data_IF_663334972563
#
_entry.id   IF_663334972563
#
_cell.length_a   1.000
_cell.length_b   1.000
_cell.length_c   1.000
_cell.angle_alpha   90.00
_cell.angle_beta   90.00
_cell.angle_gamma   90.00
#
_symmetry.space_group_name_H-M   'P 1'
#
loop_
_entity.id
_entity.type
_entity.pdbx_description
1 polymer ?
#
# COMPACT_ATOMS: atom_id res chain seq x y z
N UNK A 1 23.80 -7.73 -6.83
CA UNK A 1 23.48 -7.15 -5.46
C UNK A 1 23.17 -6.13 -4.75
N UNK A 2 23.34 -5.35 -6.06
CA UNK A 2 22.99 -3.78 -5.20
C UNK A 2 21.73 -3.00 -5.56
N UNK A 3 20.59 -4.35 -6.07
CA UNK A 3 19.26 -3.93 -6.42
C UNK A 3 18.35 -4.74 -5.63
N UNK A 4 18.51 -5.82 -4.72
CA UNK A 4 18.23 -6.62 -3.82
C UNK A 4 17.60 -5.60 -2.52
N UNK A 5 18.03 -4.77 -2.16
CA UNK A 5 17.64 -3.59 -1.29
C UNK A 5 16.25 -2.78 -1.61
N UNK A 6 16.57 -2.06 -2.93
CA UNK A 6 15.46 -1.33 -3.39
C UNK A 6 14.37 -2.39 -3.85
N UNK A 7 14.41 -4.02 -4.08
CA UNK A 7 13.61 -4.48 -3.93
C UNK A 7 12.54 -4.83 -3.34
N UNK A 8 13.19 -4.31 -1.83
CA UNK A 8 12.48 -4.70 -0.56
C UNK A 8 11.32 -3.31 -0.22
N UNK A 9 11.99 -2.19 -0.74
CA UNK A 9 11.49 -0.66 -1.13
C UNK A 9 10.16 -0.44 -1.88
N UNK A 10 10.24 -1.15 -2.72
CA UNK A 10 9.14 -0.99 -3.86
C UNK A 10 7.84 -2.22 -3.31
N UNK A 11 8.51 -2.99 -2.89
CA UNK A 11 7.73 -3.91 -2.32
C UNK A 11 6.37 -3.30 -1.09
N UNK A 12 7.08 -2.16 -0.28
CA UNK A 12 5.88 -2.08 0.31
C UNK A 12 5.62 -0.85 0.28
N UNK A 13 5.54 -0.26 -0.89
CA UNK A 13 4.21 0.30 -1.37
C UNK A 13 3.68 0.29 -2.49
N UNK A 14 3.82 -1.22 -3.05
CA UNK A 14 2.59 -1.66 -4.08
C UNK A 14 2.36 -2.95 -3.07
N UNK A 15 2.91 -3.72 -2.39
CA UNK A 15 2.60 -4.78 -1.69
C UNK A 15 3.27 -4.44 -0.32
N UNK A 16 2.53 -4.05 0.23
CA UNK A 16 2.48 -4.12 2.08
C UNK A 16 2.57 -5.94 2.20
N UNK A 17 3.54 -7.02 2.01
CA UNK A 17 3.87 -8.69 2.61
C UNK A 17 4.70 -8.69 2.38
N UNK A 18 5.76 -8.78 3.13
CA UNK A 18 6.11 -10.40 4.04
C UNK A 18 7.42 -10.21 4.76
N UNK A 19 6.96 -10.19 5.64
CA UNK A 19 7.59 -11.89 6.95
C UNK A 19 7.42 -11.38 8.46
N UNK A 20 6.13 -12.44 8.57
CA UNK A 20 6.64 -12.68 9.70
C UNK A 20 5.05 -13.32 10.49
N UNK A 21 5.32 -14.89 10.88
CA UNK A 21 4.32 -15.64 11.28
C UNK A 21 2.68 -15.42 11.76
N UNK A 22 1.85 -15.86 11.18
CA UNK A 22 0.30 -16.47 11.96
C UNK A 22 0.78 -16.27 13.13
N UNK A 23 0.41 -15.67 13.65
CA UNK A 23 -0.86 -15.27 15.22
C UNK A 23 -2.06 -15.03 14.78
N UNK A 24 -3.15 -15.89 14.61
CA UNK A 24 -4.57 -14.44 14.74
C UNK A 24 -5.14 -15.14 15.77
N UNK A 25 -4.25 -14.03 16.81
CA UNK A 25 -4.86 -13.75 17.78
C UNK A 25 -6.87 -12.94 17.68
N UNK A 26 -7.77 -13.81 17.37
CA UNK A 26 -9.05 -13.26 17.59
C UNK A 26 -8.90 -12.53 18.77
N UNK A 27 -9.24 -11.62 19.05
CA UNK A 27 -9.84 -10.93 20.17
C UNK A 27 -11.11 -10.51 19.73
N UNK A 28 -12.03 -11.42 20.13
CA UNK A 28 -13.35 -11.25 19.83
C UNK A 28 -13.93 -10.20 20.63
N UNK A 29 -13.95 -8.89 19.96
CA UNK A 29 -14.81 -7.69 20.43
C UNK A 29 -15.99 -7.44 19.90
N UNK A 30 -16.90 -7.87 20.38
CA UNK A 30 -18.45 -7.93 20.62
C UNK A 30 -18.64 -6.75 19.87
N UNK A 31 -18.36 -6.53 18.37
CA UNK A 31 -19.13 -5.33 17.41
C UNK A 31 -20.74 -6.18 17.24
N UNK A 32 -21.44 -5.05 17.47
CA UNK A 32 -22.87 -5.34 16.79
C UNK A 32 -22.88 -4.98 15.31
N UNK A 33 -23.79 -5.80 14.86
CA UNK A 33 -23.85 -6.15 13.27
C UNK A 33 -24.43 -4.90 12.92
N UNK A 34 -25.00 -3.80 13.49
CA UNK A 34 -25.66 -2.82 13.06
C UNK A 34 -24.68 -2.00 13.12
N UNK A 35 -23.47 -1.87 13.76
CA UNK A 35 -22.44 -1.06 13.65
C UNK A 35 -21.49 -1.26 12.41
N UNK A 36 -21.15 -2.40 11.93
CA UNK A 36 -20.54 -2.98 10.91
C UNK A 36 -21.72 -2.49 9.51
N UNK A 37 -22.59 -2.83 9.79
CA UNK A 37 -23.49 -2.31 8.58
C UNK A 37 -23.52 -0.80 8.34
N UNK A 38 -23.28 0.27 9.20
CA UNK A 38 -23.64 1.78 9.06
C UNK A 38 -22.16 2.16 8.63
N UNK A 39 -21.20 1.30 9.01
CA UNK A 39 -19.58 1.74 8.66
C UNK A 39 -19.71 1.28 7.25
N UNK A 40 -20.04 0.13 6.80
CA UNK A 40 -19.86 -0.65 5.39
C UNK A 40 -20.69 0.58 4.24
N UNK A 41 -22.02 1.63 4.90
CA UNK A 41 -22.15 1.70 4.15
C UNK A 41 -21.13 3.44 3.65
N UNK A 42 -20.81 3.73 5.39
CA UNK A 42 -19.86 4.42 4.95
C UNK A 42 -18.60 4.91 3.79
N UNK A 43 -18.27 3.61 3.76
CA UNK A 43 -17.16 3.41 3.00
C UNK A 43 -17.27 3.36 1.38
N UNK A 44 -18.30 3.06 0.73
CA UNK A 44 -18.87 2.54 -0.37
C UNK A 44 -18.69 4.37 -1.05
N UNK A 45 -18.03 3.94 -2.00
CA UNK A 45 -18.00 5.34 -2.93
C UNK A 45 -16.50 5.02 -3.31
N UNK A 46 -15.45 6.84 -3.71
CA UNK A 46 -14.60 6.55 -3.99
C UNK A 46 -13.70 7.76 -3.46
N UNK A 47 -12.57 7.02 -2.77
CA UNK A 47 -11.63 7.83 -1.96
C UNK A 47 -10.49 8.28 -2.36
N UNK A 48 -9.74 9.41 -2.40
CA UNK A 48 -8.57 9.67 -2.92
C UNK A 48 -7.44 10.11 -1.76
N UNK A 49 -6.04 9.83 -2.01
CA UNK A 49 -5.24 10.23 -0.67
C UNK A 49 -4.01 10.60 -1.86
N UNK A 50 -3.08 11.62 -1.05
CA UNK A 50 -1.68 11.79 -1.18
C UNK A 50 -0.60 11.62 -0.14
N UNK A 51 0.06 10.75 0.22
CA UNK A 51 0.84 10.52 0.61
C UNK A 51 2.28 10.92 0.75
N UNK A 52 2.96 11.50 1.05
CA UNK A 52 4.68 11.60 1.21
C UNK A 52 5.14 10.95 2.12
N UNK A 53 5.63 10.02 1.92
CA UNK A 53 7.58 9.69 2.87
C UNK A 53 8.61 9.65 2.44
N UNK A 54 9.16 10.53 3.93
CA UNK A 54 9.85 11.27 3.66
C UNK A 54 11.40 10.38 4.42
N UNK A 55 13.00 10.95 4.06
CA UNK A 55 13.73 10.03 4.16
C UNK A 55 13.47 9.20 5.82
N UNK A 56 13.54 9.53 6.50
CA UNK A 56 13.32 9.25 8.02
C UNK A 56 12.25 8.18 7.95
N UNK A 57 10.94 8.59 7.52
CA UNK A 57 9.79 7.40 7.35
C UNK A 57 10.15 6.09 6.71
N UNK A 58 10.82 6.66 5.29
CA UNK A 58 11.47 5.21 4.70
C UNK A 58 11.93 4.63 5.25
N UNK A 59 13.30 5.26 5.62
CA UNK A 59 14.08 4.06 6.17
C UNK A 59 13.54 3.74 7.77
N UNK A 60 13.02 3.63 7.99
CA UNK A 60 11.76 3.37 9.15
C UNK A 60 11.39 1.79 8.72
N UNK A 61 10.42 2.32 7.73
CA UNK A 61 9.71 1.18 6.67
C UNK A 61 10.79 0.23 6.84
N UNK A 62 11.60 0.62 6.07
CA UNK A 62 12.30 -0.54 5.41
C UNK A 62 13.44 -1.24 5.94
N UNK A 63 13.74 -0.81 7.58
CA UNK A 63 14.57 -1.35 8.72
C UNK A 63 16.19 -1.30 8.33
N UNK A 64 16.74 -2.06 8.87
CA UNK A 64 18.25 -2.03 8.97
C UNK A 64 18.44 -2.31 7.94
N UNK A 65 17.95 -3.36 6.67
CA UNK A 65 18.33 -3.59 5.43
C UNK A 65 18.62 -2.56 4.12
N UNK A 66 18.61 -1.33 4.98
CA UNK A 66 18.92 -0.31 3.74
C UNK A 66 20.88 0.08 3.69
N UNK A 67 21.43 -0.29 3.03
CA UNK A 67 22.94 -0.03 2.64
C UNK A 67 23.41 1.64 2.97
N UNK A 68 24.34 1.43 3.72
CA UNK A 68 24.85 2.45 4.35
C UNK A 68 25.47 3.41 2.86
N UNK A 69 24.99 5.05 2.84
CA UNK A 69 24.58 5.91 1.81
C UNK A 69 23.91 5.57 1.10
N UNK A 70 22.54 4.73 0.78
CA UNK A 70 21.21 4.88 0.16
C UNK A 70 20.51 5.71 0.89
N UNK A 71 19.36 6.60 0.67
CA UNK A 71 18.21 6.86 1.18
C UNK A 71 16.97 6.86 0.39
N UNK A 72 15.62 7.16 0.43
CA UNK A 72 14.98 7.19 -0.36
C UNK A 72 13.65 7.81 0.47
N UNK A 73 12.46 8.76 -0.64
CA UNK A 73 11.91 9.50 -0.14
C UNK A 73 10.51 8.40 -1.56
N UNK A 74 9.23 8.86 -1.02
CA UNK A 74 8.15 8.28 -2.01
C UNK A 74 7.22 9.37 -1.93
N UNK A 75 6.82 10.02 -3.25
CA UNK A 75 5.00 9.64 -3.10
C UNK A 75 4.02 8.69 -3.47
N UNK A 76 3.11 9.03 -2.40
CA UNK A 76 1.60 7.90 -3.41
C UNK A 76 0.72 8.71 -3.90
N UNK A 77 -0.02 8.99 -4.82
CA UNK A 77 -0.99 9.32 -5.09
C UNK A 77 -2.40 8.30 -5.52
N UNK A 78 -3.34 7.61 -4.62
CA UNK A 78 -3.78 6.60 -5.08
C UNK A 78 -5.70 7.16 -4.82
N UNK A 79 -6.60 6.78 -5.89
CA UNK A 79 -7.91 5.97 -5.47
C UNK A 79 -8.24 5.02 -5.19
N UNK A 80 -8.85 4.31 -4.02
CA UNK A 80 -9.47 3.68 -3.84
C UNK A 80 -11.35 3.75 -4.21
N UNK A 81 -12.26 2.96 -4.48
CA UNK A 81 -13.45 2.96 -5.00
C UNK A 81 -13.76 1.76 -3.91
N UNK A 82 -14.58 1.33 -2.91
CA UNK A 82 -15.57 0.28 -2.80
C UNK A 82 -17.00 0.16 -3.32
N UNK A 83 -17.43 -0.95 -3.03
CA UNK A 83 -18.45 -1.00 -4.25
C UNK A 83 -19.22 -1.88 -3.55
N UNK A 84 -20.90 -1.96 -3.87
CA UNK A 84 -21.81 -2.59 -3.68
C UNK A 84 -21.63 -4.16 -3.80
N UNK A 85 -21.26 -5.09 -2.50
CA UNK A 85 -21.69 -6.34 -2.87
C UNK A 85 -19.91 -7.02 -2.31
N UNK A 86 -19.22 -5.65 -1.39
CA UNK A 86 -18.05 -6.09 -0.92
C UNK A 86 -16.68 -6.15 -1.70
N UNK A 87 -16.45 -5.29 -2.68
CA UNK A 87 -16.04 -4.98 -4.19
C UNK A 87 -15.19 -4.12 -3.95
N UNK A 88 -13.39 -3.96 -4.29
CA UNK A 88 -12.86 -2.39 -4.66
C UNK A 88 -12.12 -2.75 -6.11
N UNK A 89 -11.79 -0.86 -6.31
CA UNK A 89 -11.11 -0.95 -7.40
C UNK A 89 -9.78 -0.03 -6.26
N UNK A 90 -8.84 0.25 -7.28
CA UNK A 90 -7.80 0.72 -6.78
C UNK A 90 -6.72 0.91 -7.26
N UNK A 91 -6.47 2.57 -7.62
CA UNK A 91 -5.56 2.63 -8.26
C UNK A 91 -4.88 4.04 -8.34
N UNK A 92 -3.47 4.44 -8.66
CA UNK A 92 -2.61 5.14 -8.38
C UNK A 92 -1.09 5.11 -8.80
N UNK A 93 -0.53 6.72 -8.56
CA UNK A 93 0.88 6.53 -9.00
C UNK A 93 1.55 6.89 -7.29
N UNK A 94 2.83 5.69 -7.97
CA UNK A 94 3.87 6.24 -7.17
C UNK A 94 5.04 6.75 -7.65
N UNK A 95 5.84 7.69 -7.38
CA UNK A 95 6.89 7.79 -7.77
C UNK A 95 8.33 7.97 -6.46
N UNK A 96 9.10 6.80 -6.44
CA UNK A 96 10.13 6.88 -5.50
C UNK A 96 11.70 8.13 -6.17
N UNK A 97 12.30 8.29 -4.92
CA UNK A 97 13.73 9.06 -5.39
C UNK A 97 14.25 8.55 -4.44
N UNK A 98 14.93 7.66 -5.06
CA UNK A 98 16.66 6.72 -4.05
C UNK A 98 17.75 7.44 -4.75
N UNK A 99 18.77 7.85 -3.59
CA UNK A 99 20.05 8.25 -3.64
C UNK A 99 20.43 7.01 -2.92
N UNK A 100 21.56 6.93 -3.91
CA UNK A 100 22.84 6.05 -4.13
C UNK A 100 23.92 6.60 -3.99
N UNK A 101 25.14 6.80 -2.68
CA UNK A 101 25.93 7.64 -3.26
C UNK A 101 25.39 9.53 -3.20
N UNK A 102 25.82 9.92 -4.62
CA UNK A 102 25.77 10.40 -5.28
C UNK A 102 24.72 10.93 -6.31
N UNK A 103 24.16 9.65 -6.40
CA UNK A 103 23.38 9.48 -7.76
C UNK A 103 21.68 9.77 -7.62
N UNK A 104 20.97 10.42 -7.45
CA UNK A 104 19.52 10.27 -7.64
C UNK A 104 18.67 9.73 -8.70
N UNK A 105 18.29 8.73 -8.01
CA UNK A 105 17.23 7.31 -9.30
C UNK A 105 15.70 7.80 -8.78
N UNK A 106 14.93 8.78 -9.96
CA UNK A 106 13.89 8.67 -9.53
C UNK A 106 13.04 7.45 -10.33
N UNK A 107 12.00 6.79 -9.75
CA UNK A 107 11.43 5.42 -10.41
C UNK A 107 9.70 5.60 -10.16
N UNK A 108 9.25 5.86 -11.50
CA UNK A 108 7.85 6.44 -11.72
C UNK A 108 6.79 4.86 -11.74
N UNK A 109 6.05 4.13 -11.17
CA UNK A 109 5.03 3.36 -11.45
C UNK A 109 3.52 3.52 -11.70
N UNK A 110 2.63 3.09 -12.06
CA UNK A 110 1.19 3.15 -12.18
C UNK A 110 0.86 1.29 -11.49
N UNK A 111 -0.19 1.78 -10.79
CA UNK A 111 -1.01 0.49 -10.06
C UNK A 111 -1.95 0.44 -10.36
N UNK A 112 -2.27 -0.76 -10.69
CA UNK A 112 -3.94 -0.88 -10.08
C UNK A 112 -4.33 -1.97 -9.59
N UNK A 113 -4.93 -2.17 -9.29
CA UNK A 113 -5.25 -3.38 -8.30
C UNK A 113 -7.06 -4.09 -8.24
N UNK A 114 -7.47 -5.04 -7.87
CA UNK A 114 -9.24 -5.02 -7.64
C UNK A 114 -9.06 -6.08 -6.87
N UNK A 115 -10.49 -6.61 -6.22
CA UNK A 115 -10.70 -7.51 -5.46
C UNK A 115 -11.72 -7.46 -4.45
N UNK A 116 -12.00 -7.76 -3.04
CA UNK A 116 -13.04 -7.90 -2.21
C UNK A 116 -12.49 -7.45 -0.74
N UNK A 117 -13.75 -6.98 -0.17
CA UNK A 117 -13.20 -6.52 1.01
C UNK A 117 -14.04 -7.00 2.28
N UNK A 118 -13.48 -7.12 3.73
CA UNK A 118 -14.50 -7.14 4.91
C UNK A 118 -14.38 -6.58 5.89
N UNK A 119 -15.38 -5.88 6.53
CA UNK A 119 -14.95 -5.40 7.44
C UNK A 119 -14.73 -6.35 9.01
N UNK A 120 -14.09 -5.79 10.17
CA UNK A 120 -14.03 -6.85 10.99
C UNK A 120 -13.84 -5.69 12.46
N UNK A 121 -15.08 -5.16 13.08
CA UNK A 121 -15.24 -4.39 13.90
C UNK A 121 -14.31 -2.73 13.45
N UNK A 122 -13.13 -2.79 13.61
CA UNK A 122 -12.62 -1.29 13.32
C UNK A 122 -11.00 -1.89 12.35
N UNK A 123 -11.23 -3.42 11.98
CA UNK A 123 -10.74 -3.31 10.31
C UNK A 123 -10.91 -3.77 9.39
N UNK A 124 -10.14 -2.84 8.76
CA UNK A 124 -10.99 -3.18 7.05
C UNK A 124 -9.76 -4.15 6.28
N UNK A 125 -9.95 -5.28 5.76
CA UNK A 125 -9.69 -6.49 5.12
C UNK A 125 -9.82 -6.26 3.86
N UNK A 126 -8.55 -6.15 2.92
CA UNK A 126 -8.62 -6.32 1.76
C UNK A 126 -8.16 -7.17 1.04
N UNK A 127 -8.51 -8.28 -0.11
CA UNK A 127 -8.16 -9.27 -0.83
C UNK A 127 -8.12 -9.03 -2.20
N UNK A 128 -7.18 -8.64 -2.94
CA UNK A 128 -6.53 -8.87 -3.85
C UNK A 128 -7.25 -10.09 -5.29
N UNK A 129 -7.41 -9.92 -6.10
CA UNK A 129 -8.03 -10.70 -7.12
C UNK A 129 -7.58 -10.32 -8.42
N UNK A 130 -7.04 -8.97 -8.88
CA UNK A 130 -6.19 -9.06 -9.82
C UNK A 130 -5.41 -7.75 -9.93
N UNK A 131 -4.19 -7.48 -10.33
CA UNK A 131 -3.04 -6.51 -9.89
C UNK A 131 -2.24 -6.03 -11.30
N UNK A 132 -2.10 -5.35 -11.55
CA UNK A 132 -1.32 -4.76 -12.90
C UNK A 132 -0.42 -3.41 -12.11
N UNK A 133 1.18 -3.58 -12.57
CA UNK A 133 2.00 -2.54 -11.86
C UNK A 133 2.77 -2.58 -13.50
N UNK A 134 2.87 -0.89 -13.44
CA UNK A 134 3.28 -0.30 -14.93
C UNK A 134 4.45 0.56 -14.68
N UNK A 135 5.36 0.55 -15.32
CA UNK A 135 6.58 1.61 -15.30
C UNK A 135 5.66 2.60 -16.06
N UNK A 136 5.95 4.05 -15.43
CA UNK A 136 5.55 5.25 -16.33
C UNK A 136 6.50 6.03 -16.90
N UNK A 137 7.75 5.63 -17.12
CA UNK A 137 8.84 6.08 -17.89
C UNK A 137 10.32 5.53 -18.14
N UNK A 138 10.92 5.64 -19.15
CA UNK A 138 12.01 4.78 -20.09
C UNK A 138 13.09 4.81 -18.88
N UNK A 139 13.21 5.39 -17.65
CA UNK A 139 14.07 5.32 -16.96
C UNK A 139 13.77 3.99 -15.81
N UNK A 140 12.69 4.04 -15.64
CA UNK A 140 11.75 3.10 -14.63
C UNK A 140 11.73 1.97 -15.38
N UNK A 141 11.63 1.77 -16.45
CA UNK A 141 11.20 0.76 -17.36
C UNK A 141 12.68 0.10 -17.83
N UNK A 142 14.02 0.78 -18.00
CA UNK A 142 15.27 0.18 -18.24
C UNK A 142 15.52 0.00 -16.66
N UNK A 143 15.39 0.53 -15.87
CA UNK A 143 15.57 -0.28 -14.31
C UNK A 143 14.60 -1.75 -14.43
N UNK A 144 13.97 -1.47 -14.07
CA UNK A 144 12.83 -2.66 -14.60
C UNK A 144 13.68 -3.74 -15.21
N UNK A 145 13.91 -3.74 -16.39
CA UNK A 145 14.13 -4.57 -17.70
C UNK A 145 15.39 -5.36 -17.17
N UNK A 146 16.46 -4.03 -16.75
CA UNK A 146 17.82 -4.40 -16.00
C UNK A 146 18.13 -5.64 -14.80
N UNK A 147 17.11 -5.27 -13.69
CA UNK A 147 16.55 -5.98 -12.66
C UNK A 147 15.77 -6.99 -12.33
N UNK A 148 16.17 -8.44 -13.29
CA UNK A 148 15.27 -9.25 -13.24
C UNK A 148 14.22 -9.48 -11.81
N UNK A 149 14.52 -9.32 -10.55
CA UNK A 149 14.29 -9.44 -9.41
C UNK A 149 12.79 -8.43 -9.30
N UNK A 150 12.94 -7.12 -9.89
CA UNK A 150 11.79 -5.99 -10.41
C UNK A 150 10.51 -7.16 -11.01
N UNK A 151 10.73 -7.75 -11.63
CA UNK A 151 10.39 -8.73 -12.85
C UNK A 151 8.69 -9.49 -12.15
N UNK A 152 9.49 -9.86 -10.81
CA UNK A 152 8.37 -10.71 -10.00
C UNK A 152 7.62 -9.70 -8.96
N UNK A 153 7.85 -8.49 -8.78
CA UNK A 153 7.53 -7.77 -7.91
C UNK A 153 6.10 -6.42 -9.01
N UNK A 154 6.15 -7.19 -10.25
CA UNK A 154 5.13 -6.21 -11.59
C UNK A 154 4.38 -7.96 -11.37
N UNK A 155 4.34 -8.83 -10.94
CA UNK A 155 3.12 -9.88 -11.26
C UNK A 155 1.79 -9.71 -10.24
N UNK A 156 1.15 -9.83 -10.86
CA UNK A 156 -0.62 -9.51 -10.17
C UNK A 156 -0.48 -10.75 -8.45
N UNK A 157 -0.78 -10.04 -7.94
CA UNK A 157 -1.09 -10.34 -6.54
C UNK A 157 -2.23 -11.04 -5.94
N UNK A 158 -2.36 -12.25 -6.67
CA UNK A 158 -4.07 -12.98 -6.53
C UNK A 158 -3.84 -13.50 -5.05
N UNK A 159 -4.54 -13.31 -4.47
CA UNK A 159 -5.05 -14.04 -2.84
C UNK A 159 -3.99 -13.05 -1.76
N UNK A 160 -3.48 -12.53 -2.31
CA UNK A 160 -2.35 -11.31 -0.90
C UNK A 160 -3.72 -10.35 -0.58
N UNK A 161 -3.39 -10.71 0.84
CA UNK A 161 -4.41 -9.40 1.93
C UNK A 161 -3.72 -8.52 2.65
N UNK A 162 -4.36 -7.50 2.67
CA UNK A 162 -4.15 -6.37 3.79
C UNK A 162 -5.14 -5.81 4.49
N UNK A 163 -4.17 -6.07 5.83
CA UNK A 163 -4.85 -4.89 6.85
C UNK A 163 -4.86 -3.69 7.11
N UNK A 164 -6.04 -3.14 7.51
CA UNK A 164 -6.09 -1.48 7.70
C UNK A 164 -6.75 -1.87 8.87
N UNK A 165 -6.32 -0.55 9.93
CA UNK A 165 -6.91 -0.39 10.89
C UNK A 165 -7.28 1.08 11.09
N UNK A 166 -8.66 1.25 10.76
CA UNK A 166 -9.60 2.10 10.86
C UNK A 166 -9.56 3.71 12.51
N UNK A 167 -8.92 4.52 12.25
CA UNK A 167 -8.51 5.34 13.03
C UNK A 167 -9.90 6.50 13.11
N UNK A 168 -10.24 7.00 12.34
CA UNK A 168 -11.50 7.17 11.58
C UNK A 168 -12.57 7.30 10.61
N UNK A 169 -13.94 7.42 9.95
CA UNK A 169 -14.90 7.04 9.35
C UNK A 169 -15.57 8.11 9.77
N UNK A 170 -16.18 9.12 8.51
CA UNK A 170 -17.06 9.62 8.62
C UNK A 170 -17.56 9.98 6.65
N UNK A 171 -18.83 10.51 6.57
CA UNK A 171 -18.86 10.45 5.48
C UNK A 171 -18.02 11.07 4.43
N UNK A 172 -16.80 11.96 4.66
CA UNK A 172 -15.96 13.00 3.74
C UNK A 172 -14.31 12.49 3.95
N UNK A 173 -14.25 11.87 5.34
CA UNK A 173 -12.84 11.49 5.87
C UNK A 173 -12.77 10.06 5.94
N UNK A 174 -11.98 9.38 6.18
CA UNK A 174 -11.10 7.72 6.11
C UNK A 174 -9.70 8.24 6.32
N UNK A 175 -9.64 7.69 8.00
CA UNK A 175 -8.14 7.50 8.03
C UNK A 175 -7.84 6.47 8.70
N UNK A 176 -6.88 5.29 8.32
CA UNK A 176 -6.79 4.36 8.21
C UNK A 176 -4.82 4.37 8.94
N UNK A 177 -4.77 3.27 9.71
CA UNK A 177 -2.88 2.76 9.74
C UNK A 177 -2.93 0.99 8.98
N UNK A 178 -1.91 0.72 8.50
CA UNK A 178 -1.78 -0.29 7.84
C UNK A 178 -0.70 -0.91 9.33
N UNK A 179 -1.16 -2.53 8.97
CA UNK A 179 -0.56 -3.15 10.54
C UNK A 179 1.03 -3.25 10.41
N UNK A 180 1.19 -3.01 9.09
CA UNK A 180 2.91 -3.58 8.76
C UNK A 180 3.76 -1.84 8.89
N UNK A 181 2.47 -0.61 9.16
CA UNK A 181 2.91 0.46 9.16
C UNK A 181 2.10 1.07 10.33
N UNK A 182 1.94 1.04 11.49
CA UNK A 182 1.11 1.27 12.01
C UNK A 182 1.38 2.97 12.69
N UNK A 183 2.51 3.06 12.65
CA UNK A 183 3.09 4.93 12.71
C UNK A 183 2.60 5.83 11.41
N UNK A 184 2.15 5.42 10.88
CA UNK A 184 1.57 6.20 9.30
C UNK A 184 -0.10 6.16 9.26
N UNK A 185 -0.63 7.08 9.58
CA UNK A 185 -1.79 7.46 9.39
C UNK A 185 -2.04 8.17 7.31
N UNK A 186 -2.77 6.81 7.10
CA UNK A 186 -3.18 7.40 5.75
C UNK A 186 -4.41 8.03 5.89
N UNK A 187 -4.75 9.24 4.98
CA UNK A 187 -5.82 10.03 5.16
C UNK A 187 -6.38 9.62 3.51
N UNK A 188 -7.45 9.50 3.36
CA UNK A 188 -8.37 9.90 2.05
C UNK A 188 -9.68 10.58 2.25
N UNK A 189 -10.04 11.00 1.48
CA UNK A 189 -10.59 12.14 1.23
C UNK A 189 -11.75 11.54 -0.17
N UNK A 190 -13.41 11.55 0.71
CA UNK A 190 -14.01 11.63 -0.40
C UNK A 190 -14.22 12.08 -1.56
N UNK A 191 -14.38 11.64 -2.82
CA UNK A 191 -14.73 12.23 -3.97
C UNK A 191 -16.26 12.77 -4.02
#
# INVERSE_FOLDING_TARGET
>A
MKYKHILFIILLAVVVACKGDRKTNQKTTTTNNQEIADKSELLLGRWKTSTFVNKEQFKKSIGEDMEEGMSGEMTMINEFQFIKGNRFNEEGEVTFKLTMGNQEIPLKFYGKQSGTWKLYGNTLVTVAEDSKIVPLDDITKSVVEAAPEFKAMIQPNKGESISYEIKLLTEKVMQVTDEDMPDMIITYNKK
#
